data_IF_316889195982
#
_entry.id   IF_316889195982
#
_cell.length_a   1.000
_cell.length_b   1.000
_cell.length_c   1.000
_cell.angle_alpha   90.00
_cell.angle_beta   90.00
_cell.angle_gamma   90.00
#
_symmetry.space_group_name_H-M   'P 1'
#
loop_
_entity.id
_entity.type
_entity.pdbx_description
1 polymer ?
#
# COMPACT_ATOMS: atom_id res chain seq x y z
N UNK A 1 20.69 1.84 3.58
CA UNK A 1 21.06 0.65 2.97
C UNK A 1 22.68 0.33 3.73
N UNK A 2 22.42 -0.22 4.58
CA UNK A 2 23.53 -0.68 5.73
C UNK A 2 23.37 -2.19 5.62
N UNK A 3 22.28 -3.01 5.37
CA UNK A 3 22.39 -4.29 5.22
C UNK A 3 23.34 -5.03 4.10
N UNK A 4 24.45 -5.74 4.37
CA UNK A 4 24.72 -6.63 3.42
C UNK A 4 23.69 -7.80 2.66
N UNK A 5 23.90 -7.52 1.36
CA UNK A 5 23.02 -8.18 0.05
C UNK A 5 21.66 -7.42 -0.11
N UNK A 6 21.84 -6.01 0.37
CA UNK A 6 20.04 -4.98 -0.19
C UNK A 6 20.89 -4.82 -0.98
N UNK A 7 21.93 -4.60 -1.96
CA UNK A 7 22.05 -3.87 -3.60
C UNK A 7 21.96 -5.01 -4.34
N UNK A 8 21.70 -6.45 -4.01
CA UNK A 8 21.25 -7.42 -5.04
C UNK A 8 19.62 -7.41 -5.05
N UNK A 9 19.30 -6.95 -4.36
CA UNK A 9 17.23 -6.63 -3.81
C UNK A 9 17.37 -5.31 -4.50
N UNK A 10 17.23 -4.30 -4.62
CA UNK A 10 17.53 -2.78 -5.62
C UNK A 10 18.27 -3.07 -6.78
N UNK A 11 19.15 -3.96 -7.27
CA UNK A 11 19.69 -4.50 -8.57
C UNK A 11 18.14 -4.83 -9.05
N UNK A 12 17.57 -6.00 -8.61
CA UNK A 12 16.65 -6.81 -8.99
C UNK A 12 15.73 -5.79 -9.06
N UNK A 13 14.84 -5.09 -8.48
CA UNK A 13 13.80 -4.05 -8.13
C UNK A 13 13.85 -2.63 -9.32
N UNK A 14 15.02 -2.02 -9.83
CA UNK A 14 15.73 -1.02 -10.66
C UNK A 14 16.16 -1.73 -11.49
N UNK A 15 16.43 -2.86 -12.12
CA UNK A 15 17.46 -3.18 -13.35
C UNK A 15 15.81 -3.45 -14.08
N UNK A 16 14.82 -2.54 -15.69
CA UNK A 16 14.02 -3.60 -16.32
C UNK A 16 14.45 -4.36 -17.29
N UNK A 17 13.53 -5.68 -16.92
CA UNK A 17 14.10 -5.93 -18.21
C UNK A 17 13.11 -6.28 -19.78
N UNK A 18 14.12 -5.39 -20.79
CA UNK A 18 13.00 -4.36 -21.44
C UNK A 18 11.87 -4.93 -22.46
N UNK A 19 12.39 -6.53 -22.55
CA UNK A 19 11.86 -7.61 -23.20
C UNK A 19 10.10 -8.29 -22.59
N UNK A 20 9.97 -7.53 -20.88
CA UNK A 20 8.96 -8.37 -20.77
C UNK A 20 7.74 -6.57 -20.74
N UNK A 21 8.23 -6.03 -21.61
CA UNK A 21 7.21 -4.84 -22.24
C UNK A 21 6.16 -5.05 -23.02
N UNK A 22 6.61 -6.02 -24.29
CA UNK A 22 5.91 -6.36 -24.93
C UNK A 22 5.29 -7.61 -24.76
N UNK A 23 5.34 -8.15 -23.64
CA UNK A 23 4.17 -8.76 -22.69
C UNK A 23 2.76 -8.27 -22.23
N UNK A 24 1.55 -8.59 -23.05
CA UNK A 24 -0.08 -7.88 -23.03
C UNK A 24 0.03 -8.04 -21.50
N UNK A 25 0.62 -9.02 -20.15
CA UNK A 25 0.39 -9.37 -19.18
C UNK A 25 0.80 -8.50 -18.18
N UNK A 26 2.22 -8.05 -18.44
CA UNK A 26 2.39 -7.02 -17.85
C UNK A 26 1.60 -5.50 -17.91
N UNK A 27 1.01 -5.51 -18.72
CA UNK A 27 0.02 -4.06 -19.22
C UNK A 27 -1.23 -4.15 -18.41
N UNK A 28 -1.71 -5.09 -18.53
CA UNK A 28 -2.55 -5.82 -17.18
C UNK A 28 -2.61 -5.78 -15.87
N UNK A 29 -1.48 -6.29 -15.82
CA UNK A 29 -1.04 -6.21 -14.05
C UNK A 29 -0.87 -4.59 -13.58
N UNK A 30 -0.07 -3.86 -14.34
CA UNK A 30 -0.01 -2.41 -14.28
C UNK A 30 -1.22 -1.47 -14.20
N UNK A 31 -2.19 -2.02 -14.79
CA UNK A 31 -3.28 -1.67 -14.88
C UNK A 31 -3.95 -1.81 -13.58
N UNK A 32 -4.02 -3.01 -13.42
CA UNK A 32 -5.09 -3.32 -12.17
C UNK A 32 -4.64 -2.85 -10.89
N UNK A 33 -2.41 -2.56 -10.72
CA UNK A 33 -2.55 -2.20 -9.75
C UNK A 33 -2.67 -0.61 -9.43
N UNK A 34 -3.12 0.45 -10.44
CA UNK A 34 -2.84 1.57 -10.27
C UNK A 34 -4.41 1.41 -9.99
N UNK A 35 -5.32 0.44 -10.53
CA UNK A 35 -6.94 0.62 -10.27
C UNK A 35 -7.09 0.41 -8.43
N UNK A 36 -6.32 -0.44 -8.34
CA UNK A 36 -6.57 -0.96 -6.76
C UNK A 36 -5.50 0.16 -5.66
N UNK A 37 -4.52 0.32 -6.36
CA UNK A 37 -3.85 1.16 -5.43
C UNK A 37 -4.13 2.93 -5.13
N UNK A 38 -4.87 3.30 -6.00
CA UNK A 38 -5.85 4.49 -6.12
C UNK A 38 -7.06 4.21 -5.64
N UNK A 39 -7.73 2.98 -5.29
CA UNK A 39 -9.04 2.88 -5.02
C UNK A 39 -10.26 2.95 -5.89
N UNK A 40 -9.79 3.47 -6.97
CA UNK A 40 -10.24 3.68 -8.74
C UNK A 40 -11.90 2.57 -8.62
N UNK A 41 -13.01 2.97 -8.46
CA UNK A 41 -14.12 2.85 -8.86
C UNK A 41 -14.75 1.95 -7.31
N UNK A 42 -14.00 1.89 -6.09
CA UNK A 42 -14.38 1.31 -5.12
C UNK A 42 -15.34 2.27 -4.10
N UNK A 43 -15.73 3.56 -4.74
CA UNK A 43 -16.81 4.81 -4.17
C UNK A 43 -16.52 5.16 -2.98
N UNK A 44 -14.86 4.91 -2.50
CA UNK A 44 -14.03 5.80 -1.43
C UNK A 44 -14.10 7.24 -1.73
N UNK A 45 -13.37 7.39 -2.97
CA UNK A 45 -13.17 8.50 -3.68
C UNK A 45 -14.31 9.47 -3.90
N UNK A 46 -15.54 8.45 -4.37
CA UNK A 46 -16.58 9.64 -4.53
C UNK A 46 -17.20 9.98 -3.15
N UNK A 47 -17.35 9.32 -2.79
CA UNK A 47 -17.84 9.61 -1.37
C UNK A 47 -16.82 10.88 -0.46
N UNK A 48 -15.93 10.53 -0.18
CA UNK A 48 -14.70 11.45 0.26
C UNK A 48 -15.17 12.88 -0.68
N UNK A 49 -15.25 12.92 -1.48
CA UNK A 49 -15.19 13.51 -2.90
C UNK A 49 -16.75 14.84 -2.69
N UNK A 50 -17.45 14.28 -2.02
CA UNK A 50 -19.05 14.76 -1.68
C UNK A 50 -19.02 15.25 -0.07
N UNK A 51 -18.28 15.46 0.31
CA UNK A 51 -17.58 15.99 1.80
C UNK A 51 -16.86 17.77 1.16
N UNK A 52 -16.06 17.38 0.21
CA UNK A 52 -15.09 19.10 -0.48
C UNK A 52 -16.30 20.50 -0.17
N UNK A 53 -15.56 21.50 -0.28
CA UNK A 53 -16.47 22.58 -0.56
C UNK A 53 -16.41 22.76 -1.98
N UNK A 54 -17.72 23.11 -2.63
CA UNK A 54 -18.06 23.01 -3.98
C UNK A 54 -16.90 23.45 -4.94
N UNK A 55 -16.03 24.70 -4.52
CA UNK A 55 -15.10 25.57 -5.30
C UNK A 55 -13.75 25.01 -4.56
N UNK A 56 -13.78 23.40 -3.98
CA UNK A 56 -12.70 23.37 -4.17
C UNK A 56 -11.99 23.09 -5.48
N UNK A 57 -10.06 23.13 -5.64
CA UNK A 57 -9.51 22.77 -6.45
C UNK A 57 -9.56 21.36 -6.49
N UNK A 58 -10.36 20.57 -6.98
CA UNK A 58 -10.03 19.01 -7.31
C UNK A 58 -8.74 18.50 -8.24
N UNK A 59 -8.55 19.21 -9.45
CA UNK A 59 -7.60 18.69 -10.03
C UNK A 59 -6.29 18.81 -9.05
N UNK A 60 -6.07 19.65 -8.36
CA UNK A 60 -4.92 19.92 -7.33
C UNK A 60 -4.19 18.42 -6.20
N UNK A 61 -6.24 18.63 -5.48
CA UNK A 61 -6.07 17.63 -4.73
C UNK A 61 -5.43 15.85 -5.65
N UNK A 62 -5.94 15.57 -6.29
CA UNK A 62 -5.94 14.56 -7.52
C UNK A 62 -4.56 14.09 -7.62
N UNK A 63 -4.04 15.03 -8.16
CA UNK A 63 -2.62 15.37 -8.84
C UNK A 63 -1.72 15.37 -7.49
N UNK A 64 -1.74 15.93 -6.12
CA UNK A 64 -1.15 15.21 -5.02
C UNK A 64 -1.25 13.82 -4.44
N UNK A 65 -2.39 13.14 -4.21
CA UNK A 65 -2.69 12.43 -3.55
C UNK A 65 -1.90 11.13 -4.96
N UNK A 66 -2.11 11.31 -5.87
CA UNK A 66 -1.43 10.46 -7.16
C UNK A 66 -0.09 10.35 -7.29
N UNK A 67 0.34 11.64 -6.89
CA UNK A 67 2.05 11.79 -7.00
C UNK A 67 2.36 11.34 -5.43
N UNK A 68 1.86 11.52 -4.33
CA UNK A 68 2.15 10.61 -3.07
C UNK A 68 2.22 9.30 -2.84
N UNK A 69 0.95 8.58 -3.41
CA UNK A 69 0.91 7.27 -3.61
C UNK A 69 1.70 6.73 -4.67
N UNK A 70 2.44 6.98 -5.51
CA UNK A 70 3.34 6.75 -6.41
C UNK A 70 4.25 6.63 -5.88
N UNK A 71 4.92 7.94 -5.02
CA UNK A 71 5.76 8.07 -3.85
C UNK A 71 6.28 7.25 -3.05
N UNK A 72 4.82 6.96 -2.00
CA UNK A 72 4.98 5.86 -1.12
C UNK A 72 5.52 4.82 -1.42
N UNK A 73 4.70 4.05 -2.82
CA UNK A 73 4.41 2.92 -3.30
C UNK A 73 6.45 2.87 -3.76
N UNK A 74 6.95 3.92 -4.56
CA UNK A 74 8.36 3.59 -4.63
C UNK A 74 8.97 3.45 -3.55
N UNK A 75 8.89 4.06 -2.63
CA UNK A 75 9.90 3.98 -1.20
C UNK A 75 9.64 2.99 -0.82
N UNK A 76 8.31 2.41 -0.15
CA UNK A 76 7.98 0.95 -0.02
C UNK A 76 8.69 -0.35 -0.83
N UNK A 77 8.81 -0.02 -2.43
CA UNK A 77 9.56 -0.91 -3.15
C UNK A 77 10.95 -1.40 -2.74
N UNK A 78 11.51 -0.05 -2.70
CA UNK A 78 12.99 0.25 -2.36
C UNK A 78 13.41 -0.32 -1.02
N UNK A 79 12.65 -0.50 0.05
CA UNK A 79 12.07 -1.17 0.92
C UNK A 79 11.94 -2.63 1.41
N UNK A 80 11.08 -2.62 0.74
CA UNK A 80 11.03 -4.30 0.68
C UNK A 80 12.14 -5.28 0.04
N UNK A 81 12.30 -4.77 -1.30
CA UNK A 81 13.13 -5.08 -2.20
C UNK A 81 14.68 -5.29 -1.26
N UNK A 82 15.24 -4.14 -0.40
CA UNK A 82 16.55 -4.00 0.43
C UNK A 82 16.27 -5.57 1.44
N UNK A 83 15.31 -5.25 1.74
CA UNK A 83 15.42 -7.07 2.47
C UNK A 83 14.89 -7.98 1.91
N UNK A 84 14.48 -8.08 0.98
CA UNK A 84 14.73 -9.55 0.16
C UNK A 84 15.97 -9.93 -0.47
N UNK A 85 16.30 -9.07 -0.58
CA UNK A 85 17.84 -8.94 -1.07
C UNK A 85 19.10 -9.33 0.00
N UNK A 86 18.92 -8.75 1.38
CA UNK A 86 19.22 -9.54 2.27
C UNK A 86 19.43 -10.35 2.92
N UNK A 87 17.79 -11.21 2.93
CA UNK A 87 17.50 -12.51 2.66
C UNK A 87 18.19 -13.28 1.69
N UNK A 88 18.44 -13.03 0.12
CA UNK A 88 18.22 -14.01 -0.53
C UNK A 88 19.80 -13.86 -0.07
N UNK A 89 20.95 -13.33 0.14
CA UNK A 89 22.47 -13.44 0.64
C UNK A 89 22.61 -14.04 2.13
N UNK A 90 21.83 -14.19 2.89
CA UNK A 90 21.76 -14.47 3.83
C UNK A 90 21.65 -16.11 3.88
N UNK A 91 20.04 -16.66 3.04
CA UNK A 91 19.58 -17.87 3.07
C UNK A 91 20.77 -18.59 1.85
N UNK A 92 21.45 -17.90 1.33
CA UNK A 92 22.37 -18.51 0.19
C UNK A 92 20.88 -19.32 -1.07
N UNK A 93 19.99 -18.33 -1.33
CA UNK A 93 19.18 -18.47 -1.96
C UNK A 93 19.00 -17.72 -3.34
N UNK A 94 18.04 -18.06 -4.52
CA UNK A 94 18.25 -16.77 -5.71
C UNK A 94 16.88 -15.74 -5.07
N UNK A 95 17.07 -14.77 -5.86
CA UNK A 95 15.84 -13.74 -4.72
C UNK A 95 14.28 -13.68 -5.27
N UNK A 96 14.49 -14.61 -6.72
CA UNK A 96 13.18 -15.20 -7.26
C UNK A 96 12.06 -16.02 -6.16
N UNK A 97 12.86 -17.27 -5.57
CA UNK A 97 12.33 -17.93 -4.47
C UNK A 97 11.86 -17.03 -3.30
N UNK A 98 12.47 -16.21 -3.18
CA UNK A 98 11.72 -15.13 -1.77
C UNK A 98 10.97 -14.35 -2.18
N UNK A 99 11.20 -13.90 -3.56
CA UNK A 99 10.33 -12.94 -4.22
C UNK A 99 8.21 -13.63 -4.35
N UNK A 100 8.48 -14.84 -4.97
CA UNK A 100 7.69 -16.30 -5.35
C UNK A 100 6.92 -16.55 -3.77
N UNK A 101 7.67 -16.63 -2.76
CA UNK A 101 6.76 -17.03 -1.73
C UNK A 101 6.13 -15.61 -1.13
N UNK A 102 5.69 -14.37 -1.74
CA UNK A 102 4.84 -13.72 -1.28
C UNK A 102 4.70 -12.82 0.08
N UNK A 103 3.61 -12.23 0.35
CA UNK A 103 3.22 -11.74 1.24
C UNK A 103 3.42 -12.61 2.58
N UNK A 104 3.26 -13.39 2.37
CA UNK A 104 2.85 -14.91 4.11
C UNK A 104 4.91 -14.31 4.57
N UNK A 105 5.79 -14.72 3.22
CA UNK A 105 7.18 -14.40 3.51
C UNK A 105 7.69 -13.19 4.22
N UNK A 106 6.90 -12.28 3.92
CA UNK A 106 6.94 -10.73 4.67
C UNK A 106 6.74 -10.77 6.11
N UNK A 107 5.86 -11.25 6.10
CA UNK A 107 5.87 -11.91 7.90
C UNK A 107 7.01 -12.44 8.78
N UNK A 108 7.36 -13.54 8.04
CA UNK A 108 8.56 -13.86 8.74
C UNK A 108 9.45 -13.36 8.70
N UNK A 109 10.26 -12.51 7.88
CA UNK A 109 11.22 -12.18 7.10
C UNK A 109 11.34 -10.95 7.62
N UNK A 110 10.12 -10.06 7.55
CA UNK A 110 10.80 -8.72 8.27
C UNK A 110 10.78 -8.88 10.26
N UNK A 111 10.06 -9.11 10.52
CA UNK A 111 10.35 -9.44 11.86
C UNK A 111 11.91 -10.07 12.31
N UNK A 112 11.92 -11.32 11.57
CA UNK A 112 14.08 -11.42 11.67
C UNK A 112 14.96 -10.69 10.79
N UNK A 113 14.80 -9.73 9.80
CA UNK A 113 15.57 -8.83 9.33
C UNK A 113 15.48 -7.74 10.37
N UNK A 114 14.31 -7.04 11.09
CA UNK A 114 14.47 -5.99 12.48
C UNK A 114 15.40 -6.66 13.65
N UNK A 115 15.73 -8.01 13.78
CA UNK A 115 16.06 -8.23 14.50
C UNK A 115 17.92 -7.77 14.74
N UNK A 116 18.25 -7.60 13.18
CA UNK A 116 19.20 -7.49 12.95
C UNK A 116 19.98 -5.69 12.86
N UNK A 117 18.97 -4.96 13.44
CA UNK A 117 18.97 -3.86 13.36
C UNK A 117 19.04 -3.33 14.92
N UNK A 118 20.11 -1.65 15.07
CA UNK A 118 19.92 -1.93 16.03
C UNK A 118 18.97 -1.36 17.48
N UNK A 119 18.58 -1.64 18.51
CA UNK A 119 16.87 -1.73 19.21
C UNK A 119 16.04 -2.02 18.30
N UNK A 120 15.92 -3.81 18.39
CA UNK A 120 15.16 -4.62 17.56
C UNK A 120 13.71 -4.13 17.68
N UNK A 121 13.32 -3.98 19.22
CA UNK A 121 11.97 -3.77 19.46
C UNK A 121 11.47 -2.42 19.31
N UNK A 122 12.13 -1.47 19.39
CA UNK A 122 11.48 -0.19 18.95
C UNK A 122 11.08 -0.23 17.65
N UNK A 123 11.93 -0.39 16.46
CA UNK A 123 11.36 -1.09 14.91
C UNK A 123 10.65 -1.80 14.52
N UNK A 124 10.25 -3.23 15.30
CA UNK A 124 9.62 -4.08 15.55
C UNK A 124 8.13 -3.35 15.75
N UNK A 125 8.01 -3.01 16.84
CA UNK A 125 6.95 -2.05 17.60
C UNK A 125 6.60 -0.86 16.46
N UNK A 126 7.50 -0.44 15.72
CA UNK A 126 7.34 1.07 14.61
C UNK A 126 6.35 -0.02 13.46
N UNK A 127 6.88 -0.72 13.03
CA UNK A 127 6.59 -1.94 11.82
C UNK A 127 5.13 -2.23 12.16
N UNK A 128 4.97 -3.16 13.00
CA UNK A 128 3.65 -3.24 13.56
C UNK A 128 2.47 -2.30 13.46
N UNK A 129 3.04 -1.39 14.25
CA UNK A 129 2.46 -0.14 14.69
C UNK A 129 1.44 0.59 13.08
N UNK A 130 2.66 0.83 12.15
CA UNK A 130 2.40 1.01 10.48
C UNK A 130 1.35 0.31 9.84
N UNK A 131 1.64 -1.08 10.14
CA UNK A 131 0.92 -2.43 9.04
C UNK A 131 -0.52 -2.24 10.45
N UNK A 132 -0.73 -1.63 11.09
CA UNK A 132 -2.16 -1.81 11.68
C UNK A 132 -2.79 -0.10 11.52
N UNK A 133 -1.75 0.90 11.56
CA UNK A 133 -2.98 1.90 11.11
C UNK A 133 -3.10 1.64 9.70
N UNK A 134 -2.42 1.26 8.55
CA UNK A 134 -2.34 1.01 6.92
C UNK A 134 -3.57 0.20 7.17
N UNK A 135 -3.75 -0.82 7.68
CA UNK A 135 -5.29 -1.60 7.38
C UNK A 135 -6.29 -1.01 8.18
N UNK A 136 -6.19 -0.21 9.10
CA UNK A 136 -7.41 0.41 10.11
C UNK A 136 -7.50 1.87 8.87
N UNK A 137 -7.00 2.51 8.16
CA UNK A 137 -7.31 3.35 7.43
C UNK A 137 -7.61 3.11 6.08
N UNK A 138 -7.56 1.90 5.68
CA UNK A 138 -8.11 1.17 4.35
C UNK A 138 -9.45 0.81 4.89
N UNK A 139 -9.82 -0.13 5.72
CA UNK A 139 -11.37 -0.73 6.52
C UNK A 139 -12.21 0.39 6.57
N UNK A 140 -12.25 1.68 7.56
CA UNK A 140 -12.52 2.68 7.92
C UNK A 140 -13.22 3.48 7.02
N UNK A 141 -11.89 3.49 5.52
CA UNK A 141 -12.27 4.11 4.09
C UNK A 141 -13.44 3.37 3.37
N UNK A 142 -13.10 1.95 3.73
CA UNK A 142 -14.50 1.07 2.62
C UNK A 142 -15.50 0.74 3.30
N UNK A 143 -15.75 0.70 4.56
CA UNK A 143 -16.70 1.29 5.37
C UNK A 143 -17.44 2.57 5.22
N UNK A 144 -16.55 3.84 4.93
CA UNK A 144 -17.40 5.03 4.67
C UNK A 144 -17.81 4.54 3.29
N UNK A 145 -16.93 4.07 2.06
CA UNK A 145 -17.30 3.56 0.64
C UNK A 145 -19.12 3.73 0.71
N UNK A 146 -19.32 2.75 1.55
CA UNK A 146 -20.96 1.52 1.24
C UNK A 146 -21.71 2.49 2.20
N UNK A 147 -21.43 3.04 3.27
CA UNK A 147 -22.20 3.54 3.94
C UNK A 147 -22.97 4.95 3.86
N UNK A 148 -22.07 5.97 3.17
CA UNK A 148 -22.41 7.17 1.82
C UNK A 148 -23.42 6.83 1.39
N UNK A 149 -23.39 6.54 0.48
CA UNK A 149 -24.56 6.08 -0.44
C UNK A 149 -26.24 5.63 0.21
N UNK A 150 -26.06 4.57 0.81
CA UNK A 150 -27.05 4.39 1.79
C UNK A 150 -27.39 5.45 2.66
N UNK A 151 -26.57 6.51 3.10
CA UNK A 151 -27.35 7.47 3.83
C UNK A 151 -27.82 8.34 3.05
N UNK A 152 -26.63 8.69 1.71
CA UNK A 152 -27.93 9.34 0.93
C UNK A 152 -29.24 9.15 0.68
N UNK A 153 -29.15 8.00 0.09
CA UNK A 153 -30.80 7.67 -0.35
C UNK A 153 -31.91 7.18 0.72
N UNK A 154 -31.35 7.01 2.05
CA UNK A 154 -32.07 6.39 2.72
C UNK A 154 -32.67 7.59 3.88
N UNK A 155 -33.26 8.49 3.86
CA UNK A 155 -33.72 9.69 4.94
C UNK A 155 -34.15 9.53 6.64
N UNK A 156 -34.50 7.93 6.50
CA UNK A 156 -34.69 7.38 7.63
C UNK A 156 -33.17 7.29 8.56
N UNK A 157 -32.26 7.49 7.80
CA UNK A 157 -30.96 6.63 8.42
C UNK A 157 -30.61 8.03 8.67
N UNK A 158 -30.55 9.50 8.13
CA UNK A 158 -30.16 10.45 8.43
C UNK A 158 -30.68 11.13 10.07
N UNK A 159 -31.82 10.89 9.98
CA UNK A 159 -32.86 10.95 11.33
C UNK A 159 -32.13 10.40 12.92
N UNK A 160 -31.21 9.01 12.50
CA UNK A 160 -30.62 8.35 13.58
C UNK A 160 -29.11 8.65 13.30
N UNK A 161 -28.32 9.79 13.30
CA UNK A 161 -26.72 9.35 12.93
C UNK A 161 -26.12 8.86 14.12
N UNK A 162 -26.40 8.44 15.32
CA UNK A 162 -25.52 7.51 16.47
C UNK A 162 -25.56 6.05 16.39
N UNK A 163 -26.93 5.42 15.27
CA UNK A 163 -26.42 3.93 14.96
C UNK A 163 -25.73 3.80 13.84
N UNK A 164 -24.99 4.40 12.99
CA UNK A 164 -24.38 4.30 11.35
C UNK A 164 -22.98 5.01 11.59
N UNK A 165 -22.41 4.65 13.41
CA UNK A 165 -21.44 5.49 14.10
C UNK A 165 -20.03 5.49 13.38
N UNK A 166 -20.17 5.23 12.24
CA UNK A 166 -17.98 5.53 11.48
C UNK A 166 -18.38 6.45 10.42
N UNK A 167 -18.82 7.88 10.66
CA UNK A 167 -19.26 9.37 10.09
C UNK A 167 -18.03 9.85 10.47
N UNK A 168 -16.83 10.90 10.79
CA UNK A 168 -16.62 11.36 10.65
C UNK A 168 -16.98 12.87 9.99
#
# INVERSE_FOLDING_TARGET
>A
MTLVGAGTGLYYYLVPTWKKILEPKVWQKAAEQVFFSLSVAEGMIYSLGSYNHFHNSLYRDVYIIAFADLLVSFVAGLVVFSVLGHMAYNLNVSIQDVVDAGFGLAFVVYPESVTLLAWPNLWSFVFFVMLFFLALASEVSLVEGVLTPIKDEFPACQRHPTRLAFTF
#
